data_IF_477516503742
#
_entry.id   IF_477516503742
#
_cell.length_a   1.000
_cell.length_b   1.000
_cell.length_c   1.000
_cell.angle_alpha   90.00
_cell.angle_beta   90.00
_cell.angle_gamma   90.00
#
_symmetry.space_group_name_H-M   'P 1'
#
loop_
_entity.id
_entity.type
_entity.pdbx_description
1 polymer ?
#
# COMPACT_ATOMS: atom_id res chain seq x y z
N UNK A 1 -33.15 6.33 -10.28
CA UNK A 1 -31.77 5.25 -10.61
C UNK A 1 -30.80 6.02 -9.70
N UNK A 2 -30.15 5.92 -8.99
CA UNK A 2 -29.41 7.03 -8.00
C UNK A 2 -28.05 6.67 -8.71
N UNK A 3 -27.65 8.09 -9.18
CA UNK A 3 -26.33 7.86 -10.15
C UNK A 3 -24.96 7.77 -8.72
N UNK A 4 -24.91 6.24 -8.99
CA UNK A 4 -23.64 5.90 -8.44
C UNK A 4 -22.29 6.27 -8.81
N UNK A 5 -21.35 6.69 -8.38
CA UNK A 5 -19.99 7.41 -9.00
C UNK A 5 -19.68 6.25 -9.83
N UNK A 6 -19.23 6.74 -10.91
CA UNK A 6 -18.59 5.59 -11.83
C UNK A 6 -17.31 4.90 -11.22
N UNK A 7 -16.62 5.54 -10.31
CA UNK A 7 -15.48 5.14 -9.74
C UNK A 7 -15.41 3.76 -8.23
N UNK A 8 -16.98 3.95 -7.77
CA UNK A 8 -17.17 3.42 -6.62
C UNK A 8 -16.64 2.33 -6.68
N UNK A 9 -17.25 1.10 -7.62
CA UNK A 9 -16.89 -0.27 -7.35
C UNK A 9 -15.33 -0.53 -7.68
N UNK A 10 -14.67 0.46 -8.57
CA UNK A 10 -13.19 -0.11 -8.55
C UNK A 10 -12.48 0.36 -7.56
N UNK A 11 -12.64 1.78 -6.80
CA UNK A 11 -12.06 2.00 -5.42
C UNK A 11 -12.20 1.13 -4.34
N UNK A 12 -13.72 0.40 -4.16
CA UNK A 12 -13.91 -0.03 -3.19
C UNK A 12 -13.33 -1.81 -3.48
N UNK A 13 -12.95 -2.08 -4.57
CA UNK A 13 -12.49 -3.35 -5.18
C UNK A 13 -10.65 -3.21 -4.75
N UNK A 14 -10.10 -2.47 -5.20
CA UNK A 14 -8.59 -1.93 -4.91
C UNK A 14 -8.55 -1.85 -3.19
N UNK A 15 -9.10 -1.05 -2.40
CA UNK A 15 -9.13 -0.59 -1.25
C UNK A 15 -9.05 -2.03 -0.41
N UNK A 16 -9.70 -3.31 -0.74
CA UNK A 16 -9.82 -4.44 -0.40
C UNK A 16 -8.74 -5.05 -0.80
N UNK A 17 -8.58 -5.21 -1.74
CA UNK A 17 -6.69 -5.44 -2.16
C UNK A 17 -5.77 -4.87 -1.31
N UNK A 18 -5.73 -3.74 -0.95
CA UNK A 18 -4.95 -2.98 0.12
C UNK A 18 -5.03 -3.53 1.36
N UNK A 19 -6.62 -3.85 1.52
CA UNK A 19 -6.31 -4.63 2.80
C UNK A 19 -5.65 -5.45 3.27
N UNK A 20 -5.92 -6.87 2.30
CA UNK A 20 -5.76 -8.53 1.86
C UNK A 20 -3.82 -7.86 2.14
N UNK A 21 -3.56 -7.02 1.12
CA UNK A 21 -2.00 -7.06 1.20
C UNK A 21 -1.13 -5.89 2.20
N UNK A 22 -1.70 -5.63 2.88
CA UNK A 22 -1.82 -4.96 4.38
C UNK A 22 -1.27 -6.53 5.52
N UNK A 23 -2.92 -7.45 5.41
CA UNK A 23 -2.32 -8.53 6.10
C UNK A 23 -1.79 -9.43 6.03
N UNK A 24 -1.01 -9.33 4.73
CA UNK A 24 -0.47 -10.42 3.88
C UNK A 24 1.37 -9.68 4.11
N UNK A 25 1.79 -8.52 4.83
CA UNK A 25 2.88 -8.14 4.86
C UNK A 25 2.91 -8.20 6.37
N UNK A 26 1.88 -8.20 7.24
CA UNK A 26 2.31 -8.03 8.73
C UNK A 26 2.32 -9.61 9.25
N UNK A 27 1.87 -10.84 8.08
CA UNK A 27 2.50 -12.24 8.03
C UNK A 27 3.84 -12.06 8.21
N UNK A 28 4.33 -11.65 6.74
CA UNK A 28 5.91 -11.82 6.43
C UNK A 28 6.50 -10.88 7.07
N UNK A 29 6.05 -9.56 7.70
CA UNK A 29 7.03 -9.18 8.52
C UNK A 29 7.12 -9.54 10.43
N UNK A 30 6.10 -10.29 10.47
CA UNK A 30 6.26 -11.31 12.08
C UNK A 30 7.45 -12.34 11.89
N UNK A 31 7.58 -12.93 10.40
CA UNK A 31 8.41 -13.91 10.32
C UNK A 31 9.87 -13.58 10.16
N UNK A 32 9.94 -12.07 9.40
CA UNK A 32 11.20 -11.64 9.19
C UNK A 32 12.19 -11.27 10.48
N UNK A 33 11.05 -10.65 11.53
CA UNK A 33 11.43 -10.46 12.90
C UNK A 33 11.96 -11.38 13.19
N UNK A 34 11.47 -12.86 13.51
CA UNK A 34 11.55 -14.12 13.87
C UNK A 34 12.71 -14.37 13.25
N UNK A 35 12.65 -14.75 12.12
CA UNK A 35 14.29 -15.05 11.23
C UNK A 35 15.18 -13.98 11.85
N UNK A 36 14.93 -12.63 11.73
CA UNK A 36 16.56 -11.91 11.83
C UNK A 36 16.75 -12.27 13.60
N UNK A 37 15.81 -12.90 14.45
CA UNK A 37 16.58 -13.02 15.42
C UNK A 37 17.33 -14.20 15.72
N UNK A 38 17.04 -15.30 14.65
CA UNK A 38 17.68 -16.27 14.56
C UNK A 38 18.84 -16.02 13.73
N UNK A 39 18.83 -15.33 12.64
CA UNK A 39 20.66 -15.04 12.13
C UNK A 39 21.40 -14.20 13.12
N UNK A 40 20.51 -13.33 13.98
CA UNK A 40 21.27 -12.71 14.82
C UNK A 40 22.02 -13.75 15.70
N UNK A 41 21.34 -14.75 16.39
CA UNK A 41 21.90 -15.53 17.14
C UNK A 41 22.89 -16.18 16.92
N UNK A 42 22.68 -17.05 15.42
CA UNK A 42 23.63 -18.36 14.44
C UNK A 42 24.04 -17.88 14.31
N UNK A 43 24.67 -16.46 13.33
CA UNK A 43 25.04 -16.45 11.98
C UNK A 43 25.93 -15.05 11.54
N UNK A 44 25.13 -13.89 12.03
CA UNK A 44 25.62 -12.28 12.46
C UNK A 44 24.50 -11.51 12.85
N UNK A 45 25.18 -10.76 14.17
CA UNK A 45 24.39 -9.85 14.65
C UNK A 45 24.20 -8.57 13.71
N UNK A 46 24.85 -8.22 12.96
CA UNK A 46 24.75 -6.94 12.68
C UNK A 46 23.56 -7.79 11.47
N UNK A 47 23.66 -8.38 10.51
CA UNK A 47 22.98 -8.58 9.68
C UNK A 47 21.51 -9.23 9.83
N UNK A 48 21.25 -9.79 11.12
CA UNK A 48 20.25 -10.18 11.83
C UNK A 48 19.39 -9.17 12.69
N UNK A 49 20.01 -7.89 13.38
CA UNK A 49 19.68 -6.88 13.45
C UNK A 49 19.04 -6.24 12.91
N UNK A 50 19.77 -5.83 11.61
CA UNK A 50 19.21 -5.02 10.37
C UNK A 50 17.46 -5.58 9.68
N UNK A 51 17.94 -7.02 9.81
CA UNK A 51 16.67 -7.84 9.10
C UNK A 51 15.20 -7.59 10.37
N UNK A 52 15.65 -7.75 11.59
CA UNK A 52 14.55 -6.87 12.99
C UNK A 52 14.37 -5.84 12.48
N UNK A 53 14.84 -4.53 12.22
CA UNK A 53 14.71 -3.02 11.98
C UNK A 53 13.81 -2.89 10.79
N UNK A 54 14.07 -3.65 9.57
CA UNK A 54 13.49 -3.68 8.26
C UNK A 54 12.13 -4.24 8.59
N UNK A 55 11.99 -5.29 9.47
CA UNK A 55 10.46 -5.93 9.85
C UNK A 55 9.71 -5.03 10.45
N UNK A 56 10.61 -4.37 11.27
CA UNK A 56 9.66 -3.26 11.91
C UNK A 56 9.19 -2.08 11.54
N UNK A 57 10.01 -1.12 10.33
CA UNK A 57 9.81 -0.86 9.42
C UNK A 57 8.50 -1.27 8.48
N UNK A 58 8.47 -2.86 8.53
CA UNK A 58 7.35 -3.63 7.35
C UNK A 58 6.02 -3.49 8.15
N UNK A 59 5.88 -3.34 9.37
CA UNK A 59 4.51 -3.22 10.33
C UNK A 59 4.41 -1.91 9.95
N UNK A 60 4.75 -0.42 10.16
CA UNK A 60 4.43 0.62 9.68
C UNK A 60 3.86 0.73 8.85
N UNK A 61 4.89 0.12 7.55
CA UNK A 61 4.25 0.43 6.43
C UNK A 61 3.15 -0.21 6.40
N UNK A 62 2.49 -1.71 6.41
CA UNK A 62 2.32 -2.13 6.53
C UNK A 62 0.54 -1.80 7.35
N UNK A 63 0.50 -0.60 8.29
CA UNK A 63 -0.57 0.02 9.22
C UNK A 63 -1.37 1.45 8.29
N UNK A 64 0.24 2.26 7.58
CA UNK A 64 -0.37 2.75 6.30
C UNK A 64 -1.08 2.35 5.25
N UNK A 65 -1.11 1.14 4.85
CA UNK A 65 -1.78 0.17 3.54
C UNK A 65 -3.51 -0.07 3.93
N UNK A 66 -3.09 -0.36 5.26
CA UNK A 66 -4.54 -0.62 6.16
C UNK A 66 -5.20 0.35 6.12
N UNK A 67 -4.79 1.55 6.74
CA UNK A 67 -5.74 2.66 6.96
C UNK A 67 -5.93 3.30 5.18
N UNK A 68 -5.02 3.06 4.54
CA UNK A 68 -5.78 3.87 3.52
C UNK A 68 -6.34 3.10 2.61
N UNK A 69 -6.92 1.41 2.89
CA UNK A 69 -7.42 0.41 2.91
C UNK A 69 -8.87 0.85 3.27
N UNK A 70 -8.80 0.98 4.12
CA UNK A 70 -10.23 1.18 5.34
C UNK A 70 -10.93 2.93 4.31
N UNK A 71 -9.77 3.73 4.90
CA UNK A 71 -10.33 5.38 3.80
C UNK A 71 -10.86 5.01 3.08
N UNK A 72 -10.39 3.96 1.88
CA UNK A 72 -11.11 4.36 0.81
C UNK A 72 -12.32 3.01 0.28
N UNK A 73 -12.30 1.98 1.35
CA UNK A 73 -13.41 0.85 1.13
C UNK A 73 -14.39 2.67 1.63
N UNK A 74 -14.34 2.77 2.91
CA UNK A 74 -15.39 4.35 3.78
C UNK A 74 -15.52 5.24 2.59
N UNK A 75 -14.69 5.64 1.66
CA UNK A 75 -15.15 6.75 1.06
C UNK A 75 -15.70 6.48 -0.66
N UNK A 76 -15.35 5.03 -0.84
CA UNK A 76 -15.96 4.66 -2.46
C UNK A 76 -16.98 4.75 -3.06
N UNK A 77 -18.22 5.13 -1.64
CA UNK A 77 -19.69 5.61 -2.08
C UNK A 77 -19.79 6.80 -1.93
N UNK A 78 -18.56 8.06 -1.47
CA UNK A 78 -18.99 9.14 -1.20
C UNK A 78 -18.66 10.39 -2.15
N UNK A 79 -18.86 11.55 -2.45
CA UNK A 79 -18.67 12.16 -3.87
C UNK A 79 -18.34 13.63 -2.91
N UNK A 80 -18.05 13.45 -1.94
CA UNK A 80 -18.06 14.54 -1.08
C UNK A 80 -16.62 14.82 -1.31
N UNK A 81 -16.16 16.59 -2.12
CA UNK A 81 -14.68 17.07 -2.22
C UNK A 81 -13.96 16.89 -0.88
N UNK A 82 -14.20 16.92 0.08
CA UNK A 82 -13.41 16.81 1.21
C UNK A 82 -12.48 15.20 1.30
N UNK A 83 -13.99 14.40 1.25
CA UNK A 83 -13.21 13.00 1.42
C UNK A 83 -12.61 12.09 0.19
N UNK A 84 -12.82 12.91 -1.38
CA UNK A 84 -11.66 12.36 -2.11
C UNK A 84 -10.47 12.97 -1.90
N UNK A 85 -10.72 14.12 -1.92
CA UNK A 85 -9.41 14.67 -1.79
C UNK A 85 -8.36 13.93 -0.36
N UNK A 86 -8.92 13.80 0.99
CA UNK A 86 -8.24 13.07 1.78
C UNK A 86 -7.66 11.32 1.22
N UNK A 87 -8.84 10.51 0.05
CA UNK A 87 -8.35 9.90 0.02
C UNK A 87 -7.31 9.67 -1.29
N UNK A 88 -7.07 11.03 -2.15
CA UNK A 88 -6.46 11.12 -3.20
C UNK A 88 -4.84 10.96 -2.28
N UNK A 89 -5.04 12.43 -0.99
CA UNK A 89 -3.42 12.29 -0.11
C UNK A 89 -2.89 10.68 0.42
N UNK A 90 -3.89 10.35 0.67
CA UNK A 90 -3.26 8.50 0.84
C UNK A 90 -3.13 8.08 -0.10
N UNK A 91 -3.62 7.94 -1.19
CA UNK A 91 -3.33 7.57 -2.30
C UNK A 91 -1.80 7.50 -3.05
N UNK A 92 -1.79 8.87 -2.49
CA UNK A 92 -0.76 9.90 -3.31
C UNK A 92 0.95 8.89 -2.36
N UNK A 93 0.43 9.24 -1.02
CA UNK A 93 1.40 8.53 0.06
C UNK A 93 2.25 7.31 -0.08
N UNK A 94 1.04 6.26 -0.57
CA UNK A 94 1.50 5.13 -0.80
C UNK A 94 2.23 4.84 -2.07
N UNK A 95 1.86 5.45 -2.78
CA UNK A 95 2.47 5.57 -4.47
C UNK A 95 3.87 6.06 -4.15
N UNK A 96 3.71 7.56 -3.86
CA UNK A 96 5.74 7.51 -3.43
C UNK A 96 6.64 6.52 -2.78
N UNK A 97 5.65 5.45 -2.07
CA UNK A 97 6.38 4.76 -1.19
C UNK A 97 6.43 4.11 -1.89
N UNK A 98 5.19 2.99 -2.79
CA UNK A 98 5.64 2.25 -4.51
C UNK A 98 6.93 2.52 -4.60
N UNK A 99 6.97 4.10 -5.34
CA UNK A 99 8.22 4.26 -6.12
C UNK A 99 9.75 4.58 -5.41
N UNK A 100 9.79 4.68 -4.49
CA UNK A 100 11.19 4.46 -3.51
C UNK A 100 11.40 3.64 -3.33
N UNK A 101 10.28 2.31 -2.79
CA UNK A 101 11.03 0.71 -2.83
C UNK A 101 11.33 0.66 -4.64
N UNK A 102 11.03 0.72 -5.14
CA UNK A 102 11.72 0.26 -6.90
C UNK A 102 12.92 1.38 -7.18
N UNK A 103 12.75 2.66 -6.60
CA UNK A 103 14.13 3.05 -6.43
C UNK A 103 15.56 2.07 -5.90
N UNK A 104 14.81 1.77 -4.29
CA UNK A 104 15.93 0.99 -3.79
C UNK A 104 16.48 -0.33 -4.03
N UNK A 105 15.16 -1.12 -4.86
CA UNK A 105 15.75 -2.16 -5.80
C UNK A 105 16.38 -2.21 -6.92
N UNK A 106 16.25 -0.82 -7.57
CA UNK A 106 17.39 -0.55 -8.53
C UNK A 106 18.84 -0.37 -8.30
N UNK A 107 18.57 0.21 -7.43
CA UNK A 107 20.25 0.59 -6.68
C UNK A 107 20.95 -0.48 -6.09
N UNK A 108 20.30 -1.30 -5.64
CA UNK A 108 20.52 -2.87 -4.98
C UNK A 108 20.81 -4.39 -6.76
N UNK A 109 20.64 -3.58 -7.09
CA UNK A 109 20.95 -4.53 -8.97
C UNK A 109 19.50 -5.29 -8.19
N UNK A 110 18.28 -5.72 -7.63
CA UNK A 110 17.41 -6.83 -8.01
C UNK A 110 16.11 -6.18 -8.36
N UNK A 111 16.48 -5.33 -9.38
CA UNK A 111 15.27 -4.96 -9.85
C UNK A 111 14.70 -6.18 -10.89
N UNK A 112 13.16 -6.61 -10.69
CA UNK A 112 12.89 -7.77 -11.65
C UNK A 112 11.53 -6.58 -12.55
N UNK A 113 10.74 -7.42 -13.60
CA UNK A 113 9.75 -6.62 -14.21
C UNK A 113 8.47 -7.21 -13.08
N UNK A 114 9.12 -8.50 -11.99
CA UNK A 114 7.45 -8.31 -11.30
C UNK A 114 7.35 -7.39 -10.46
N UNK A 115 8.37 -6.09 -9.29
CA UNK A 115 8.55 -5.13 -9.03
C UNK A 115 7.47 -4.46 -9.86
N UNK A 116 7.58 -4.25 -10.71
CA UNK A 116 6.57 -2.88 -11.34
C UNK A 116 4.68 -3.56 -10.92
N UNK A 117 4.39 -4.78 -11.02
CA UNK A 117 3.35 -4.87 -10.83
C UNK A 117 3.38 -4.53 -8.81
N UNK A 118 3.93 -4.30 -8.09
CA UNK A 118 3.72 -3.60 -6.81
C UNK A 118 3.46 -1.99 -6.79
N UNK A 119 3.72 -1.21 -8.52
CA UNK A 119 2.85 0.11 -8.46
C UNK A 119 1.62 0.06 -9.13
N UNK A 120 0.65 -1.43 -9.72
CA UNK A 120 -0.35 -1.55 -9.78
C UNK A 120 -1.40 -1.02 -8.94
N UNK A 121 -1.38 -1.67 -8.07
CA UNK A 121 -2.44 -1.11 -6.70
C UNK A 121 -2.63 0.39 -6.53
N UNK A 122 -0.92 1.20 -6.32
CA UNK A 122 -1.33 2.52 -6.20
C UNK A 122 -1.81 3.05 -7.08
N UNK A 123 -1.52 2.88 -8.54
CA UNK A 123 -2.07 3.30 -9.62
C UNK A 123 -3.04 3.22 -9.56
N UNK A 124 -4.11 1.92 -9.61
CA UNK A 124 -5.50 1.62 -9.71
C UNK A 124 -6.23 2.53 -8.78
N UNK A 125 -5.87 2.61 -7.33
CA UNK A 125 -6.08 3.24 -6.23
C UNK A 125 -6.68 4.74 -6.84
N UNK A 126 -5.24 5.08 -7.60
CA UNK A 126 -5.29 6.40 -8.07
C UNK A 126 -6.68 7.09 -8.97
N UNK A 127 -6.55 6.00 -9.89
CA UNK A 127 -7.54 5.77 -11.12
C UNK A 127 -8.73 5.61 -10.28
N UNK A 128 -9.35 4.99 -9.23
CA UNK A 128 -10.44 4.94 -8.62
C UNK A 128 -10.84 6.26 -8.02
N UNK A 129 -9.76 7.18 -7.66
CA UNK A 129 -10.15 8.14 -7.23
C UNK A 129 -10.70 9.31 -8.12
N UNK A 130 -9.75 9.53 -9.11
CA UNK A 130 -10.06 10.26 -9.85
C UNK A 130 -11.14 9.85 -10.83
N UNK A 131 -12.05 8.95 -10.98
CA UNK A 131 -13.65 8.51 -11.55
C UNK A 131 -14.17 8.95 -10.86
N UNK A 132 -14.72 9.17 -9.22
CA UNK A 132 -15.03 9.46 -8.57
C UNK A 132 -15.13 11.18 -8.35
N UNK A 133 -13.86 11.84 -8.73
CA UNK A 133 -13.96 13.08 -8.72
C UNK A 133 -14.39 13.30 -9.76
N UNK A 134 -14.58 12.99 -10.99
CA UNK A 134 -15.06 13.16 -12.49
C UNK A 134 -16.48 12.82 -12.15
N UNK A 135 -17.17 12.08 -11.50
CA UNK A 135 -18.47 11.98 -11.54
C UNK A 135 -19.06 13.22 -10.71
N UNK A 136 -18.47 13.50 -10.17
CA UNK A 136 -19.14 14.74 -9.66
C UNK A 136 -18.97 16.44 -10.10
N UNK A 137 -18.24 16.03 -11.19
CA UNK A 137 -18.27 17.66 -12.07
C UNK A 137 -18.78 17.21 -13.61
N UNK A 138 -19.04 15.99 -13.71
CA UNK A 138 -20.18 15.81 -14.51
C UNK A 138 -21.71 15.96 -14.40
#
# INVERSE_FOLDING_TARGET
MENQPKGKTLLKVVSILLIIGAVVTFILSLISILGGGLVAAGADEFAGGLIIILGVISIILGVLQLITGIVGVKNAGNTDKVSIKKCQTWGIVILVIAVINIAITLVINQFSITTLFSLLLPILFMVGVNMNKQSIEE
#
